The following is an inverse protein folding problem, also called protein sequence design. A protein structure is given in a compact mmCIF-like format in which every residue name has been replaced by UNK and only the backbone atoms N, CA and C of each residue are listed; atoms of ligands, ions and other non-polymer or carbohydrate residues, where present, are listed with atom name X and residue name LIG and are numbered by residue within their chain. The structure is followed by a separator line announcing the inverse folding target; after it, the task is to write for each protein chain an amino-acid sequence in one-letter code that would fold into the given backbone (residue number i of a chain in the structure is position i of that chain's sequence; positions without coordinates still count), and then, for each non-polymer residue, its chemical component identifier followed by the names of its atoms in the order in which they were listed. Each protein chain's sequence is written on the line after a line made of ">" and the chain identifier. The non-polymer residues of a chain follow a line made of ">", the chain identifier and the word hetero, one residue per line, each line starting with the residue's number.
data_IF_070673871444
#
_entry.id   IF_070673871444
#
_cell.length_a   1.000
_cell.length_b   1.000
_cell.length_c   1.000
_cell.angle_alpha   90.00
_cell.angle_beta   90.00
_cell.angle_gamma   90.00
#
_symmetry.space_group_name_H-M   'P 1'
#
loop_
_entity.id
_entity.type
_entity.pdbx_description
1 polymer ?
#
# COMPACT_ATOMS: atom_id res chain seq x y z
N UNK A 1 -17.09 16.12 -6.41
CA UNK A 1 -18.45 15.54 -5.49
C UNK A 1 -18.62 14.12 -5.99
N UNK A 2 -18.66 13.56 -7.62
CA UNK A 2 -19.67 12.51 -7.84
C UNK A 2 -17.63 11.24 -7.24
N UNK A 3 -16.72 11.52 -7.39
CA UNK A 3 -15.87 10.39 -7.03
C UNK A 3 -16.00 10.19 -5.42
N UNK A 4 -15.95 11.37 -4.94
CA UNK A 4 -16.19 11.20 -3.44
C UNK A 4 -17.44 10.46 -2.88
N UNK A 5 -18.18 10.42 -3.94
CA UNK A 5 -19.61 9.96 -3.46
C UNK A 5 -19.38 8.46 -3.76
N UNK A 6 -18.88 7.92 -5.10
CA UNK A 6 -18.61 6.74 -5.31
C UNK A 6 -17.74 5.99 -3.83
N UNK A 7 -16.80 6.68 -3.86
CA UNK A 7 -15.94 6.23 -2.58
C UNK A 7 -16.83 5.94 -0.94
N UNK A 8 -17.93 6.84 -1.25
CA UNK A 8 -18.43 6.36 0.11
C UNK A 8 -19.24 5.44 -0.17
N UNK A 9 -19.95 5.20 -1.19
CA UNK A 9 -20.64 4.20 -1.39
C UNK A 9 -20.38 2.79 -1.11
N UNK A 10 -18.70 2.96 -1.75
CA UNK A 10 -18.17 1.34 -1.49
C UNK A 10 -17.83 0.76 -0.31
N UNK A 11 -17.41 2.39 1.01
CA UNK A 11 -17.92 2.38 2.36
C UNK A 11 -16.70 1.13 2.95
N UNK A 12 -15.48 0.78 1.97
CA UNK A 12 -14.37 0.22 2.58
C UNK A 12 -13.60 0.32 1.87
N UNK A 13 -12.43 0.62 2.46
CA UNK A 13 -10.95 0.53 1.69
C UNK A 13 -9.96 -0.47 1.51
N UNK A 14 -9.83 -0.73 0.50
CA UNK A 14 -8.58 -1.90 -0.17
C UNK A 14 -7.53 -0.62 -0.30
N UNK A 15 -6.15 -0.90 0.63
CA UNK A 15 -4.94 0.24 0.44
C UNK A 15 -3.77 -0.71 0.52
N UNK A 16 -3.44 -0.63 -0.88
CA UNK A 16 -2.43 -1.29 -1.73
C UNK A 16 -1.09 -0.58 -1.35
N UNK A 17 0.24 -0.69 -0.72
CA UNK A 17 1.37 -0.19 -0.72
C UNK A 17 2.68 -0.90 -1.78
N UNK A 18 2.99 -0.22 -2.66
CA UNK A 18 4.29 -0.30 -3.08
C UNK A 18 5.36 0.26 -2.99
N UNK A 19 5.44 0.69 -1.54
CA UNK A 19 6.00 1.58 -1.14
C UNK A 19 6.35 1.01 0.53
N UNK A 20 7.75 0.40 1.16
CA UNK A 20 8.16 -0.59 2.09
C UNK A 20 8.05 0.64 3.17
N UNK A 21 8.09 1.74 3.19
CA UNK A 21 7.41 2.65 4.49
C UNK A 21 6.31 3.71 4.71
N UNK A 22 5.54 3.10 3.47
CA UNK A 22 4.17 4.02 3.06
C UNK A 22 3.21 3.02 3.94
N UNK A 23 3.02 2.00 4.49
CA UNK A 23 2.07 1.28 5.24
C UNK A 23 1.16 2.04 6.38
N UNK A 24 2.41 1.71 7.34
CA UNK A 24 2.01 2.51 9.00
C UNK A 24 1.78 4.05 8.89
N UNK A 25 2.23 4.95 8.05
CA UNK A 25 1.76 6.46 7.93
C UNK A 25 0.77 6.27 7.24
N UNK A 26 0.16 5.44 6.42
CA UNK A 26 -1.47 5.71 5.40
C UNK A 26 -2.15 5.00 6.51
N UNK A 27 -2.09 4.02 7.36
CA UNK A 27 -3.23 3.21 8.42
C UNK A 27 -3.55 3.93 9.40
N UNK A 28 -2.20 5.01 9.91
CA UNK A 28 -2.53 6.23 11.19
C UNK A 28 -3.42 7.05 10.34
N UNK A 29 -2.63 7.04 9.47
CA UNK A 29 -4.20 8.82 8.59
C UNK A 29 -5.41 8.04 8.39
N UNK A 30 -5.62 6.89 7.92
CA UNK A 30 -6.89 6.52 7.80
C UNK A 30 -7.51 6.65 9.25
N UNK A 31 -6.92 5.72 10.41
CA UNK A 31 -7.31 5.97 11.27
C UNK A 31 -7.95 7.69 12.35
N UNK A 32 -7.30 8.63 11.79
CA UNK A 32 -7.15 10.20 12.13
C UNK A 32 -8.41 10.39 11.42
N UNK A 33 -8.71 9.71 10.02
CA UNK A 33 -9.89 10.22 9.48
C UNK A 33 -11.08 9.59 9.67
N UNK A 34 -11.11 8.52 10.97
CA UNK A 34 -12.21 8.14 11.52
C UNK A 34 -12.57 6.21 10.89
N UNK A 35 -11.80 5.91 9.81
CA UNK A 35 -11.45 4.63 9.52
C UNK A 35 -11.10 3.90 10.82
N UNK A 36 -11.93 2.58 10.58
CA UNK A 36 -11.57 1.10 11.57
C UNK A 36 -11.02 0.53 11.05
N UNK A 37 -9.46 -0.34 11.83
CA UNK A 37 -8.78 -1.41 11.03
C UNK A 37 -8.87 -2.24 12.33
N UNK A 38 -7.83 -3.13 11.62
CA UNK A 38 -7.63 -4.48 12.80
C UNK A 38 -6.22 -3.70 13.76
N UNK A 39 -5.58 -3.35 13.30
CA UNK A 39 -3.90 -3.02 13.87
C UNK A 39 -3.69 -1.40 13.38
N UNK A 40 -3.31 -0.59 14.45
CA UNK A 40 -2.72 0.72 14.14
C UNK A 40 -1.83 0.80 13.37
N UNK A 41 -0.95 -0.39 12.93
CA UNK A 41 0.69 -0.33 12.39
C UNK A 41 0.69 -0.23 11.24
N UNK A 42 -0.27 -1.22 10.38
CA UNK A 42 -0.13 -1.28 9.26
C UNK A 42 -0.93 -1.52 8.50
N UNK A 43 -2.45 -2.01 9.07
CA UNK A 43 -3.69 -2.12 8.51
C UNK A 43 -4.10 -3.49 7.76
N UNK A 44 -3.00 -4.41 8.06
CA UNK A 44 -3.01 -5.69 7.88
C UNK A 44 -4.04 -6.46 8.91
N UNK A 45 -4.60 -7.39 7.73
CA UNK A 45 -5.89 -8.54 8.32
C UNK A 45 -4.96 -10.08 8.41
N UNK A 46 -3.96 -10.31 9.27
CA UNK A 46 -3.45 -11.64 9.67
C UNK A 46 -4.24 -12.63 8.46
N UNK A 47 -5.86 -12.56 8.55
CA UNK A 47 -6.63 -13.63 8.23
C UNK A 47 -6.45 -13.96 6.89
N UNK A 48 -6.21 -12.56 5.78
CA UNK A 48 -6.02 -12.26 4.53
C UNK A 48 -4.61 -13.34 3.77
N UNK A 49 -3.65 -13.07 4.47
CA UNK A 49 -2.32 -13.23 4.25
C UNK A 49 -1.45 -12.41 3.16
N UNK A 50 -1.91 -11.07 3.25
CA UNK A 50 -1.26 -9.91 2.65
C UNK A 50 -0.15 -9.30 2.72
N UNK A 51 0.81 -9.99 3.68
CA UNK A 51 2.11 -9.77 4.13
C UNK A 51 2.89 -9.81 3.12
N UNK A 52 3.37 -8.43 3.11
CA UNK A 52 4.71 -8.66 1.97
C UNK A 52 5.37 -9.39 1.46
N UNK A 53 6.04 -10.21 0.45
CA UNK A 53 7.25 -11.14 0.21
C UNK A 53 7.98 -10.75 -0.60
N UNK A 54 9.68 -10.15 0.38
CA UNK A 54 10.31 -9.79 -0.05
C UNK A 54 11.53 -10.85 -0.87
N UNK A 55 11.71 -11.94 0.47
CA UNK A 55 12.61 -12.73 0.27
C UNK A 55 12.46 -13.92 -0.56
N UNK A 56 13.32 -14.45 -1.39
CA UNK A 56 13.66 -16.00 -1.77
C UNK A 56 14.40 -16.82 -0.84
N UNK A 57 13.62 -17.69 -0.29
CA UNK A 57 13.82 -18.52 0.51
C UNK A 57 14.78 -19.47 -0.02
N UNK A 58 14.64 -19.82 -1.10
CA UNK A 58 15.66 -21.25 -1.56
C UNK A 58 17.12 -20.67 -1.86
N UNK A 59 17.15 -19.07 -2.44
CA UNK A 59 18.04 -18.46 -2.57
C UNK A 59 18.80 -17.80 -0.83
N UNK A 60 18.20 -17.69 0.26
CA UNK A 60 18.30 -17.75 1.46
C UNK A 60 19.65 -19.21 2.15
N UNK A 61 18.61 -20.05 1.73
CA UNK A 61 19.27 -21.46 1.71
C UNK A 61 20.77 -21.77 1.54
N UNK A 62 20.45 -21.33 0.09
CA UNK A 62 21.66 -21.47 -0.50
C UNK A 62 23.26 -20.44 0.36
N UNK A 63 22.58 -19.37 0.50
CA UNK A 63 23.86 -18.64 1.50
C UNK A 63 24.13 -19.21 2.44
N UNK A 64 23.43 -19.73 3.25
CA UNK A 64 23.70 -20.43 4.79
C UNK A 64 23.97 -21.73 4.60
N UNK A 65 24.27 -22.78 3.60
CA UNK A 65 24.22 -24.32 3.47
C UNK A 65 25.86 -24.24 4.20
N UNK A 66 26.58 -23.55 4.22
CA UNK A 66 28.04 -23.91 4.90
C UNK A 66 28.13 -23.55 5.75
N UNK A 67 27.11 -22.89 6.90
CA UNK A 67 27.36 -22.05 7.91
C UNK A 67 26.40 -22.50 8.67
N UNK A 68 26.54 -22.06 10.13
CA UNK A 68 26.05 -22.78 11.49
C UNK A 68 25.33 -21.43 11.83
N UNK A 69 24.25 -21.45 11.75
CA UNK A 69 23.34 -20.17 11.90
C UNK A 69 22.22 -20.01 12.32
N UNK A 70 21.90 -18.89 13.38
CA UNK A 70 20.40 -19.48 13.88
C UNK A 70 19.20 -18.70 13.53
N UNK A 71 19.57 -18.20 11.68
CA UNK A 71 18.71 -17.71 11.28
C UNK A 71 18.15 -18.46 9.51
N UNK A 72 16.98 -19.57 9.99
CA UNK A 72 16.90 -20.80 9.52
C UNK A 72 15.83 -20.65 8.47
N UNK A 73 14.82 -19.24 8.81
CA UNK A 73 13.82 -18.92 8.59
C UNK A 73 13.84 -17.18 8.43
N UNK A 74 13.30 -16.39 7.19
CA UNK A 74 13.63 -15.53 6.82
C UNK A 74 12.19 -14.74 7.24
N UNK A 75 12.10 -13.85 7.26
CA UNK A 75 10.72 -12.59 7.57
C UNK A 75 10.25 -12.84 6.37
N UNK A 76 9.21 -12.41 5.73
CA UNK A 76 8.71 -12.20 4.58
C UNK A 76 9.29 -13.08 3.50
N UNK A 77 9.09 -14.57 3.63
CA UNK A 77 9.43 -15.14 2.20
C UNK A 77 9.00 -14.98 1.31
N UNK A 78 8.94 -15.38 0.18
CA UNK A 78 7.86 -15.30 -1.42
C UNK A 78 7.66 -16.73 -1.09
N UNK A 79 5.99 -16.68 -0.59
CA UNK A 79 5.07 -17.84 -0.76
C UNK A 79 3.85 -17.66 -1.42
N UNK A 80 3.07 -18.68 -1.98
CA UNK A 80 2.01 -18.22 -2.64
C UNK A 80 0.86 -17.77 -1.31
N UNK A 81 -0.17 -16.35 -1.89
CA UNK A 81 -1.41 -16.09 -1.02
C UNK A 81 -2.46 -17.45 -1.34
N UNK A 82 -3.25 -17.31 0.01
CA UNK A 82 -4.04 -18.08 0.06
C UNK A 82 -5.13 -17.56 -0.39
N UNK A 83 -6.23 -18.35 -1.45
CA UNK A 83 -7.30 -17.74 -2.51
C UNK A 83 -8.60 -17.04 -2.04
N UNK A 84 -8.58 -16.41 -0.93
CA UNK A 84 -9.65 -15.42 -0.45
C UNK A 84 -10.19 -14.32 -1.55
N UNK A 85 -11.12 -14.85 -1.58
CA UNK A 85 -11.93 -13.81 -2.99
C UNK A 85 -12.49 -12.06 -2.18
N UNK A 86 -12.23 -11.20 -2.82
CA UNK A 86 -12.97 -10.42 -2.51
C UNK A 86 -14.37 -10.16 -1.98
N UNK A 87 -15.27 -10.94 -1.89
CA UNK A 87 -16.20 -10.63 -1.54
C UNK A 87 -16.66 -11.48 -0.12
N UNK A 88 -15.61 -12.73 0.06
CA UNK A 88 -15.14 -13.09 1.31
C UNK A 88 -14.55 -12.13 2.46
N UNK A 89 -13.59 -11.26 1.34
CA UNK A 89 -12.97 -10.79 2.66
C UNK A 89 -13.51 -9.03 2.72
N UNK A 90 -14.73 -8.67 1.71
CA UNK A 90 -15.96 -7.28 2.49
C UNK A 90 -16.35 -8.18 3.31
N UNK A 91 -16.86 -9.31 3.38
CA UNK A 91 -17.89 -9.98 4.54
C UNK A 91 -16.92 -10.22 5.66
N UNK A 92 -15.86 -10.55 5.94
CA UNK A 92 -14.77 -10.37 6.73
C UNK A 92 -14.70 -9.36 7.59
N UNK A 93 -14.05 -7.73 6.58
CA UNK A 93 -14.59 -6.64 7.38
C UNK A 93 -15.52 -6.49 7.75
N UNK A 94 -16.54 -6.33 7.43
CA UNK A 94 -18.29 -6.07 7.32
C UNK A 94 -18.18 -6.97 9.29
N UNK A 95 -18.30 -8.12 9.42
CA UNK A 95 -18.58 -8.74 10.34
C UNK A 95 -17.34 -7.81 12.00
N UNK A 96 -16.23 -7.87 11.14
CA UNK A 96 -15.10 -7.06 12.55
C UNK A 96 -15.31 -5.58 12.20
N UNK A 97 -16.35 -5.11 11.58
CA UNK A 97 -16.53 -3.67 12.05
C UNK A 97 -15.40 -2.54 11.71
N UNK A 98 -14.59 -3.44 10.36
CA UNK A 98 -13.62 -2.67 9.60
C UNK A 98 -14.01 -2.04 8.84
N UNK A 99 -13.16 -0.72 8.19
CA UNK A 99 -13.51 0.01 6.82
C UNK A 99 -12.83 0.36 5.98
N UNK A 100 -11.18 0.22 6.64
CA UNK A 100 -9.49 -0.26 6.01
C UNK A 100 -8.91 -1.10 6.12
N UNK A 101 -8.48 -2.06 5.25
CA UNK A 101 -7.21 -3.29 5.45
C UNK A 101 -6.16 -2.91 4.34
N UNK A 102 -4.99 -3.55 4.46
CA UNK A 102 -3.79 -3.15 3.62
C UNK A 102 -3.66 -4.56 3.08
N UNK A 103 -3.37 -4.55 1.10
CA UNK A 103 -2.69 -5.42 0.73
C UNK A 103 -1.18 -5.00 0.59
N UNK A 104 -0.19 -5.99 0.91
CA UNK A 104 1.26 -5.25 0.89
C UNK A 104 2.05 -6.68 -0.32
N UNK A 105 0.96 -7.20 -0.81
CA UNK A 105 1.66 -8.79 -1.47
C UNK A 105 1.14 -7.92 -3.44
N UNK A 106 0.20 -8.76 -3.83
CA UNK A 106 -0.38 -8.06 -5.20
C UNK A 106 -1.50 -8.30 -5.17
N UNK A 107 -2.24 -7.41 -6.33
CA UNK A 107 -3.50 -7.96 -6.73
C UNK A 107 -4.30 -9.20 -6.87
N UNK A 108 -5.49 -8.87 -6.68
CA UNK A 108 -5.82 -10.60 -6.76
C UNK A 108 -5.77 -11.44 -7.70
N UNK A 109 -6.43 -12.46 -8.22
CA UNK A 109 -6.42 -13.30 -9.21
C UNK A 109 -4.80 -12.99 -10.12
N UNK A 110 -4.71 -13.15 -10.83
CA UNK A 110 -3.41 -13.53 -11.81
C UNK A 110 -2.87 -14.61 -11.78
N UNK A 111 -3.10 -15.94 -11.01
CA UNK A 111 -2.49 -16.92 -10.64
C UNK A 111 -2.12 -17.65 -11.96
N UNK A 112 -2.82 -17.30 -13.04
CA UNK A 112 -3.16 -18.18 -14.02
C UNK A 112 -2.50 -17.25 -15.53
N UNK A 113 -3.04 -16.11 -15.17
CA UNK A 113 -2.53 -15.10 -16.64
C UNK A 113 -2.88 -13.94 -15.63
N UNK A 114 -2.07 -13.16 -15.71
CA UNK A 114 -2.00 -11.40 -15.52
C UNK A 114 -3.16 -10.56 -15.92
N UNK A 115 -3.90 -10.99 -17.30
CA UNK A 115 -5.21 -10.28 -17.34
C UNK A 115 -6.27 -10.59 -16.41
N UNK A 116 -6.26 -11.59 -15.37
CA UNK A 116 -7.13 -12.34 -14.90
C UNK A 116 -7.10 -10.89 -13.18
N UNK A 117 -5.72 -10.24 -13.28
CA UNK A 117 -5.14 -9.14 -12.08
C UNK A 117 -6.19 -8.21 -11.70
N UNK A 118 -6.55 -8.03 -10.10
CA UNK A 118 -7.68 -7.03 -10.32
C UNK A 118 -7.38 -6.48 -8.69
N UNK A 119 -7.35 -5.62 -8.19
CA UNK A 119 -7.54 -5.26 -7.04
C UNK A 119 -9.18 -5.57 -6.25
N UNK A 120 -10.24 -5.10 -5.19
CA UNK A 120 -11.65 -5.62 -5.03
C UNK A 120 -11.90 -4.51 -4.97
N UNK A 121 -12.42 -4.87 -6.53
CA UNK A 121 -13.55 -3.57 -7.21
C UNK A 121 -14.54 -2.87 -6.27
N UNK A 122 -15.33 -4.25 -5.39
CA UNK A 122 -16.49 -4.10 -4.72
C UNK A 122 -15.82 -2.88 -2.94
N UNK A 123 -14.64 -2.48 -3.32
CA UNK A 123 -13.57 -1.83 -1.85
C UNK A 123 -13.42 -0.39 -2.83
N UNK A 124 -13.36 1.04 -2.19
CA UNK A 124 -12.44 1.51 -2.06
C UNK A 124 -11.34 1.31 -2.28
N UNK A 125 -10.23 1.45 -3.94
CA UNK A 125 -9.37 0.65 -4.40
C UNK A 125 -8.22 1.77 -4.28
N UNK A 126 -7.48 1.82 -3.30
CA UNK A 126 -6.19 3.04 -2.89
C UNK A 126 -4.95 2.89 -3.03
N UNK A 127 -3.88 3.30 -4.13
CA UNK A 127 -2.65 2.28 -4.44
C UNK A 127 -1.82 3.80 -4.09
N UNK A 128 -0.44 3.19 -3.22
CA UNK A 128 0.10 3.98 -2.68
C UNK A 128 1.69 3.97 -3.48
N UNK A 129 2.22 4.40 -4.82
CA UNK A 129 3.75 4.74 -4.77
C UNK A 129 4.40 5.08 -4.47
N UNK A 130 5.62 4.73 -4.83
CA UNK A 130 7.13 5.34 -4.84
C UNK A 130 7.68 5.62 -5.97
N UNK A 131 8.84 6.44 -5.78
CA UNK A 131 9.58 6.55 -7.22
C UNK A 131 10.43 5.17 -7.55
N UNK A 132 10.32 4.74 -8.46
CA UNK A 132 11.49 3.57 -8.51
C UNK A 132 12.31 3.31 -7.89
N UNK A 133 12.89 4.50 -7.60
CA UNK A 133 14.89 4.88 -6.85
C UNK A 133 14.78 4.54 -6.00
N UNK A 134 13.85 5.30 -5.13
CA UNK A 134 14.06 5.45 -3.96
C UNK A 134 13.16 4.20 -3.09
N UNK A 135 12.28 3.76 -4.03
CA UNK A 135 11.81 2.20 -3.70
C UNK A 135 12.87 1.22 -3.61
N UNK A 136 13.31 1.44 -4.72
CA UNK A 136 15.05 0.43 -4.84
C UNK A 136 15.86 0.09 -3.05
N UNK A 137 15.81 1.59 -3.21
CA UNK A 137 17.02 1.64 -1.45
C UNK A 137 16.55 1.27 -0.52
N UNK A 138 14.67 1.48 -0.51
CA UNK A 138 14.22 2.10 0.64
C UNK A 138 14.11 0.16 1.17
N UNK A 139 14.09 -0.83 0.19
CA UNK A 139 14.47 -2.04 0.39
C UNK A 139 15.17 -2.87 0.46
N UNK A 140 16.00 -2.41 -0.38
CA UNK A 140 17.65 -3.03 0.14
C UNK A 140 17.91 -2.37 1.71
N UNK A 141 17.62 -1.27 2.09
CA UNK A 141 18.09 -0.94 3.57
C UNK A 141 17.10 -1.62 4.83
N UNK A 142 16.14 -1.77 4.29
CA UNK A 142 15.18 -2.62 4.75
C UNK A 142 15.33 -4.37 5.26
N UNK A 143 15.88 -4.55 4.08
CA UNK A 143 16.60 -6.28 3.86
C UNK A 143 17.64 -5.92 5.13
N UNK A 144 18.74 -4.88 4.67
CA UNK A 144 19.50 -4.79 5.69
C UNK A 144 19.37 -4.85 6.90
N UNK A 145 18.70 -4.05 7.41
CA UNK A 145 18.05 -4.19 8.85
C UNK A 145 17.24 -5.25 9.64
N UNK A 146 16.82 -6.12 8.63
CA UNK A 146 15.69 -6.86 8.83
C UNK A 146 16.81 -8.39 9.19
N UNK A 147 17.61 -8.36 8.48
CA UNK A 147 19.13 -9.43 8.67
C UNK A 147 19.84 -9.16 9.40
N UNK A 148 20.15 -7.99 10.03
CA UNK A 148 20.86 -7.24 11.41
C UNK A 148 20.13 -7.84 12.75
N UNK A 149 18.81 -7.69 12.76
CA UNK A 149 18.16 -7.52 13.99
C UNK A 149 17.54 -9.41 13.72
N UNK A 150 17.25 -10.00 12.85
CA UNK A 150 16.64 -11.29 12.90
C UNK A 150 17.90 -12.40 12.91
N UNK A 151 19.05 -12.20 12.58
CA UNK A 151 20.24 -13.33 11.88
C UNK A 151 21.38 -12.67 13.07
N UNK A 152 21.72 -11.62 13.19
CA UNK A 152 22.68 -10.74 14.23
C UNK A 152 23.25 -10.62 13.36
N UNK A 153 24.35 -9.70 13.88
CA UNK A 153 25.29 -8.86 13.12
C UNK A 153 26.20 -9.49 12.47
N UNK A 154 26.80 -10.78 13.34
CA UNK A 154 28.20 -11.81 13.11
C UNK A 154 27.79 -12.00 11.41
N UNK A 155 26.50 -13.20 11.54
CA UNK A 155 25.90 -13.67 10.42
C UNK A 155 25.08 -13.10 9.33
N UNK A 156 24.70 -11.68 9.69
CA UNK A 156 24.16 -11.19 8.61
C UNK A 156 25.28 -10.56 7.92
N UNK A 157 26.62 -10.01 8.56
CA UNK A 157 27.65 -9.86 7.60
C UNK A 157 28.56 -10.82 7.13
N UNK A 158 28.60 -12.17 7.92
CA UNK A 158 29.34 -13.29 6.98
C UNK A 158 28.95 -13.90 5.99
N UNK A 159 27.75 -14.31 6.03
CA UNK A 159 27.12 -15.24 5.47
C UNK A 159 25.97 -13.93 4.47
N UNK A 160 24.91 -13.40 4.97
CA UNK A 160 23.83 -13.45 4.19
C UNK A 160 24.08 -11.98 3.14
N UNK A 161 25.08 -10.92 4.01
CA UNK A 161 25.10 -9.63 3.57
C UNK A 161 26.94 -9.24 2.69
N UNK A 162 27.54 -10.81 2.67
CA UNK A 162 29.05 -11.11 2.13
C UNK A 162 29.46 -10.13 1.39
N UNK A 163 28.65 -10.39 0.45
CA UNK A 163 28.72 -9.71 -1.07
C UNK A 163 27.78 -8.62 -1.11
N UNK A 164 27.10 -7.80 -0.19
CA UNK A 164 26.08 -6.76 -0.23
C UNK A 164 26.55 -5.91 -1.56
N UNK A 165 27.94 -5.98 -1.75
CA UNK A 165 28.31 -4.68 -2.74
C UNK A 165 27.67 -4.90 -4.32
N UNK A 166 27.08 -6.05 -4.76
CA UNK A 166 26.64 -6.34 -5.69
C UNK A 166 25.24 -6.45 -6.23
N UNK A 167 24.82 -5.98 -7.25
CA UNK A 167 23.66 -5.94 -7.53
C UNK A 167 23.00 -7.67 -7.38
N UNK A 168 23.41 -8.14 -8.52
CA UNK A 168 23.17 -9.50 -8.56
C UNK A 168 22.93 -10.16 -7.38
N UNK A 169 23.71 -9.99 -5.89
CA UNK A 169 23.31 -10.88 -4.92
C UNK A 169 21.99 -10.08 -4.24
N UNK A 170 22.11 -9.23 -4.62
CA UNK A 170 20.23 -8.28 -4.50
C UNK A 170 19.23 -8.71 -4.69
N UNK A 171 19.62 -9.14 -6.06
CA UNK A 171 18.23 -9.62 -6.87
C UNK A 171 18.10 -11.26 -6.81
N UNK A 172 18.96 -11.64 -6.44
CA UNK A 172 18.60 -13.26 -6.23
C UNK A 172 18.27 -13.31 -4.85
N UNK A 173 18.30 -12.29 -3.68
CA UNK A 173 17.90 -12.48 -2.76
C UNK A 173 16.33 -11.78 -2.78
N UNK A 174 16.06 -10.71 -3.59
CA UNK A 174 14.72 -9.92 -3.44
C UNK A 174 14.25 -9.72 -5.00
N UNK A 175 14.21 -10.44 -5.54
CA UNK A 175 14.03 -10.59 -6.98
C UNK A 175 12.29 -9.82 -7.54
N UNK A 176 11.73 -9.61 -6.84
CA UNK A 176 10.47 -9.01 -6.57
C UNK A 176 10.22 -8.04 -6.69
N UNK A 177 11.02 -7.05 -5.40
CA UNK A 177 11.18 -6.30 -5.09
C UNK A 177 12.27 -4.93 -5.85
N UNK A 178 12.80 -5.56 -6.60
CA UNK A 178 14.22 -4.77 -6.76
C UNK A 178 14.02 -5.02 -8.70
N UNK A 179 12.89 -5.68 -9.10
CA UNK A 179 12.63 -5.77 -10.71
C UNK A 179 11.14 -5.51 -11.08
N UNK A 180 10.92 -3.92 -11.36
CA UNK A 180 9.75 -4.09 -11.83
C UNK A 180 8.89 -4.01 -10.94
N UNK A 181 8.62 -3.72 -9.08
CA UNK A 181 7.93 -4.20 -8.30
C UNK A 181 6.52 -3.71 -8.53
N UNK A 182 6.37 -2.72 -9.04
CA UNK A 182 5.13 -2.19 -9.54
C UNK A 182 4.59 -3.06 -10.23
N UNK A 183 4.60 -3.10 -11.85
CA UNK A 183 4.31 -3.80 -12.62
C UNK A 183 3.79 -5.72 -11.76
N UNK A 184 5.29 -6.35 -11.27
CA UNK A 184 4.77 -6.95 -10.41
C UNK A 184 3.83 -7.47 -9.51
N UNK A 185 3.51 -6.29 -8.44
CA UNK A 185 2.11 -6.14 -7.84
C UNK A 185 1.01 -5.87 -8.64
N UNK A 186 0.56 -5.27 -9.69
CA UNK A 186 -0.16 -4.95 -10.51
C UNK A 186 -0.66 -6.35 -11.13
N UNK A 187 0.07 -7.29 -11.43
CA UNK A 187 -0.14 -8.33 -11.96
C UNK A 187 -0.15 -9.51 -11.62
N UNK A 188 -0.35 -9.84 -10.22
CA UNK A 188 -0.43 -11.01 -9.45
C UNK A 188 0.68 -11.77 -9.52
N UNK A 189 0.29 -13.11 -8.73
CA UNK A 189 1.40 -13.89 -8.45
C UNK A 189 1.94 -14.81 -9.90
N UNK A 190 1.24 -14.65 -10.61
CA UNK A 190 2.37 -15.22 -12.42
C UNK A 190 3.33 -14.65 -12.57
N UNK A 191 2.91 -13.69 -12.52
CA UNK A 191 4.22 -12.04 -12.62
C UNK A 191 5.19 -12.00 -11.57
N UNK A 192 4.40 -11.62 -10.30
CA UNK A 192 5.23 -11.66 -9.31
C UNK A 192 6.65 -12.45 -8.98
N UNK A 193 6.39 -13.50 -9.11
CA UNK A 193 7.32 -14.63 -9.58
C UNK A 193 8.58 -15.03 -10.65
N UNK A 194 7.92 -13.72 -11.98
CA UNK A 194 8.77 -13.74 -13.25
C UNK A 194 10.43 -14.19 -12.86
N UNK A 195 11.04 -14.51 -13.67
CA UNK A 195 12.78 -14.20 -13.40
C UNK A 195 13.08 -12.97 -13.63
N UNK A 196 14.43 -12.52 -13.64
CA UNK A 196 15.05 -11.32 -13.66
C UNK A 196 14.92 -11.25 -15.34
N UNK A 197 14.39 -10.22 -15.70
CA UNK A 197 14.35 -9.23 -17.21
C UNK A 197 13.19 -10.32 -18.23
N UNK A 198 12.51 -10.72 -17.32
CA UNK A 198 11.45 -11.55 -17.86
C UNK A 198 9.94 -11.10 -18.03
N UNK A 199 10.21 -9.24 -17.30
CA UNK A 199 8.98 -8.46 -17.49
C UNK A 199 9.13 -7.51 -18.60
N UNK A 200 8.08 -7.49 -19.67
CA UNK A 200 8.16 -7.18 -20.50
C UNK A 200 7.21 -6.00 -21.38
N UNK A 201 7.08 -5.65 -22.38
CA UNK A 201 6.08 -4.24 -22.32
C UNK A 201 4.72 -4.96 -23.12
N UNK A 202 4.19 -5.64 -23.09
CA UNK A 202 3.03 -6.16 -22.66
C UNK A 202 2.57 -6.58 -21.08
N UNK A 203 3.69 -7.08 -20.59
CA UNK A 203 3.48 -6.97 -18.98
C UNK A 203 2.84 -5.21 -18.38
N UNK A 204 3.80 -4.73 -19.33
CA UNK A 204 3.60 -2.98 -18.90
C UNK A 204 2.13 -2.31 -19.44
N UNK A 205 2.05 -2.66 -20.70
CA UNK A 205 0.17 -2.45 -20.88
C UNK A 205 -0.58 -3.12 -20.40
N UNK A 206 -0.76 -4.08 -19.76
CA UNK A 206 -1.48 -4.99 -18.89
C UNK A 206 -1.69 -3.97 -17.84
N UNK A 207 -0.34 -3.61 -17.17
CA UNK A 207 -0.59 -2.71 -15.69
C UNK A 207 -0.56 -1.66 -16.12
N UNK A 208 -0.41 -1.02 -16.93
CA UNK A 208 -1.42 0.74 -17.44
C UNK A 208 -2.86 0.40 -17.73
N UNK A 209 -3.28 -0.58 -17.84
CA UNK A 209 -4.68 -0.70 -17.92
C UNK A 209 -5.71 -0.98 -17.03
N UNK A 210 -4.79 -2.09 -15.77
CA UNK A 210 -4.91 -2.14 -14.48
C UNK A 210 -4.94 -0.89 -13.54
N UNK A 211 -4.35 -0.11 -13.54
CA UNK A 211 -3.78 0.94 -12.48
C UNK A 211 -5.34 2.18 -12.95
N UNK A 212 -5.04 2.52 -14.20
CA UNK A 212 -6.10 3.52 -14.87
C UNK A 212 -7.82 2.98 -14.62
N UNK A 213 -7.78 1.56 -14.83
CA UNK A 213 -9.42 1.00 -14.79
C UNK A 213 -9.85 0.72 -13.23
N UNK A 214 -8.51 0.15 -12.56
CA UNK A 214 -9.47 -0.59 -10.98
C UNK A 214 -8.80 0.14 -10.34
N UNK A 215 -7.80 1.19 -9.81
CA UNK A 215 -7.58 2.08 -8.81
C UNK A 215 -8.28 2.89 -8.73
N UNK A 216 -8.95 3.58 -8.10
CA UNK A 216 -9.97 4.93 -7.29
C UNK A 216 -8.63 6.05 -7.05
N UNK A 217 -7.80 5.63 -5.93
CA UNK A 217 -6.84 6.71 -6.00
C UNK A 217 -5.15 6.26 -5.83
N UNK A 218 -4.55 7.09 -6.39
CA UNK A 218 -3.18 6.90 -6.41
C UNK A 218 -2.77 8.18 -5.71
N UNK A 219 -1.77 7.62 -4.66
CA UNK A 219 -0.70 8.23 -4.10
C UNK A 219 0.90 8.13 -4.17
N UNK A 220 1.44 9.40 -4.07
CA UNK A 220 2.49 9.42 -4.80
C UNK A 220 3.69 10.10 -3.00
N UNK A 221 4.14 9.08 -2.20
CA UNK A 221 4.86 9.23 -1.07
C UNK A 221 5.88 10.05 -0.85
N UNK A 222 6.65 10.75 -2.50
CA UNK A 222 7.51 11.61 -2.04
C UNK A 222 7.12 13.29 -2.70
N UNK A 223 5.84 12.98 -3.14
CA UNK A 223 5.62 14.37 -3.65
C UNK A 223 4.33 14.42 -2.45
N UNK A 224 4.98 15.38 -1.72
CA UNK A 224 3.88 15.85 -0.60
C UNK A 224 2.56 16.48 -1.36
N UNK A 225 2.86 17.58 -2.08
CA UNK A 225 1.82 18.06 -3.01
C UNK A 225 0.72 17.83 -3.27
N UNK A 226 1.13 16.52 -4.08
CA UNK A 226 0.62 15.33 -4.85
C UNK A 226 -0.39 14.35 -3.95
N UNK A 227 0.27 13.88 -2.22
CA UNK A 227 -0.03 13.24 -1.97
C UNK A 227 -1.65 13.40 -1.48
N UNK A 228 -1.15 15.36 -0.87
CA UNK A 228 -2.09 15.81 -0.14
C UNK A 228 -3.51 16.22 -0.92
N UNK A 229 -3.28 16.29 -1.82
CA UNK A 229 -4.28 16.67 -2.81
C UNK A 229 -5.13 15.67 -2.93
N UNK A 230 -4.28 14.34 -3.32
CA UNK A 230 -5.35 13.12 -3.55
C UNK A 230 -5.73 12.70 -2.59
N UNK A 231 -5.07 12.49 -1.11
CA UNK A 231 -6.12 12.43 -0.04
C UNK A 231 -7.12 13.10 0.19
N UNK A 232 -7.09 14.70 0.40
CA UNK A 232 -8.51 15.51 0.24
C UNK A 232 -9.32 15.39 -0.78
N UNK A 233 -9.30 15.12 -1.92
CA UNK A 233 -9.99 14.88 -3.27
C UNK A 233 -10.58 13.80 -3.64
N UNK A 234 -9.17 12.67 -3.34
CA UNK A 234 -9.97 11.23 -3.85
C UNK A 234 -10.33 10.39 -2.35
N UNK A 235 -9.82 10.84 -1.20
CA UNK A 235 -10.32 10.11 -0.48
C UNK A 235 -11.30 11.19 0.69
N UNK A 236 -11.20 12.23 0.70
CA UNK A 236 -11.85 13.58 1.68
C UNK A 236 -10.86 13.22 3.03
N UNK A 237 -10.17 12.96 3.39
CA UNK A 237 -9.20 13.13 4.42
C UNK A 237 -8.93 14.66 4.75
N UNK A 238 -9.20 14.79 6.02
CA UNK A 238 -9.70 16.62 6.47
C UNK A 238 -8.15 16.72 7.08
N UNK A 239 -7.52 15.59 8.03
CA UNK A 239 -6.50 15.42 8.60
C UNK A 239 -5.44 14.66 7.91
N UNK A 240 -4.19 15.33 7.60
CA UNK A 240 -3.57 15.63 6.50
C UNK A 240 -2.25 15.28 6.85
N UNK A 241 -1.41 15.32 7.81
CA UNK A 241 -0.40 15.03 8.89
C UNK A 241 0.11 14.00 8.61
N UNK A 242 1.23 13.51 7.63
CA UNK A 242 1.94 11.89 7.29
C UNK A 242 2.45 11.96 8.50
N UNK A 243 2.81 10.89 9.39
CA UNK A 243 3.61 11.13 10.41
C UNK A 243 4.58 9.86 9.63
N UNK A 244 5.84 10.66 9.24
CA UNK A 244 6.53 9.68 8.64
C UNK A 244 7.57 9.11 9.90
N UNK A 245 6.83 7.89 10.21
CA UNK A 245 7.76 7.33 11.84
C UNK A 245 8.99 6.48 11.14
N UNK A 246 9.21 6.45 10.24
CA UNK A 246 10.89 6.07 9.46
C UNK A 246 11.66 6.93 9.43
N UNK A 247 12.50 7.27 10.36
CA UNK A 247 14.01 7.61 10.20
C UNK A 247 14.86 6.70 9.61
N UNK A 248 15.22 7.12 8.48
CA UNK A 248 16.40 5.43 8.18
C UNK A 248 17.71 5.75 9.43
N UNK A 249 18.03 4.14 9.31
CA UNK A 249 19.02 4.27 10.56
C UNK A 249 20.61 5.12 10.27
N UNK A 250 21.75 5.68 10.56
CA UNK A 250 22.73 6.40 10.08
C UNK A 250 23.35 5.12 9.28
N UNK A 251 23.37 3.66 10.03
CA UNK A 251 24.34 2.32 9.09
C UNK A 251 23.92 1.70 7.75
N UNK A 252 22.80 2.69 7.40
CA UNK A 252 21.91 2.51 5.99
C UNK A 252 22.86 2.78 4.87
N UNK A 253 24.07 3.90 5.43
CA UNK A 253 24.38 4.08 3.75
C UNK A 253 25.70 2.91 3.66
N UNK A 254 25.93 2.06 4.14
CA UNK A 254 26.80 1.25 3.95
C UNK A 254 25.51 -0.21 3.46
N UNK A 255 24.72 -0.60 2.89
CA UNK A 255 24.16 -1.45 2.95
C UNK A 255 23.90 -1.10 1.13
N UNK A 256 24.58 -0.25 0.37
CA UNK A 256 23.96 -0.20 -1.10
C UNK A 256 25.24 -0.97 -1.66
N UNK A 257 24.36 -1.69 -2.59
CA UNK A 257 25.36 -2.04 -4.05
C UNK A 257 26.26 -0.84 -4.71
N UNK A 258 27.50 -0.82 -5.25
CA UNK A 258 28.26 -0.37 -5.87
C UNK A 258 27.56 -0.18 -7.08
N UNK A 259 26.88 -0.87 -7.29
CA UNK A 259 26.27 -0.93 -9.13
C UNK A 259 24.75 -0.72 -9.18
N UNK A 260 24.35 0.10 -8.09
CA UNK A 260 22.82 -0.20 -7.75
C UNK A 260 22.36 0.83 -9.13
N UNK A 261 22.87 1.56 -10.24
CA UNK A 261 21.98 1.90 -11.42
C UNK A 261 21.66 0.81 -12.20
N UNK A 262 22.43 -0.44 -12.05
CA UNK A 262 22.00 -1.66 -12.71
C UNK A 262 20.67 -1.79 -12.51
N UNK A 263 19.88 -1.79 -11.29
CA UNK A 263 18.49 -1.87 -11.11
C UNK A 263 18.02 -0.78 -11.46
N UNK A 264 18.10 0.59 -11.74
CA UNK A 264 17.11 1.55 -12.19
C UNK A 264 17.15 1.08 -13.90
N UNK A 265 18.08 0.73 -14.65
CA UNK A 265 17.21 0.19 -15.87
C UNK A 265 16.26 -0.84 -15.88
N UNK A 266 16.52 -1.88 -15.00
CA UNK A 266 15.78 -2.98 -14.48
C UNK A 266 14.23 -2.22 -14.15
N UNK A 267 14.36 -1.12 -13.76
CA UNK A 267 12.63 -0.94 -13.23
C UNK A 267 12.51 0.39 -13.93
N UNK A 268 12.95 0.92 -15.42
CA UNK A 268 12.81 1.70 -16.08
C UNK A 268 10.79 1.71 -16.36
N UNK A 269 10.65 0.67 -16.79
CA UNK A 269 8.64 0.43 -16.96
C UNK A 269 8.16 1.20 -15.90
N UNK A 270 8.40 0.74 -14.73
CA UNK A 270 7.81 1.21 -13.39
C UNK A 270 7.70 2.78 -13.05
N UNK A 271 7.86 3.80 -14.05
CA UNK A 271 7.80 4.90 -13.89
C UNK A 271 6.85 5.71 -14.19
N UNK A 272 5.48 4.96 -15.23
CA UNK A 272 4.37 5.09 -15.52
C UNK A 272 3.41 5.51 -14.60
N UNK A 273 3.82 4.84 -13.57
CA UNK A 273 2.63 4.98 -11.97
C UNK A 273 2.38 6.22 -11.68
N UNK A 274 4.30 6.75 -11.48
CA UNK A 274 4.02 8.57 -10.76
C UNK A 274 3.28 9.08 -11.98
N UNK A 275 3.85 8.77 -13.50
CA UNK A 275 2.65 10.12 -14.72
C UNK A 275 1.68 9.35 -14.51
N UNK A 276 0.80 8.89 -13.92
CA UNK A 276 -0.38 8.77 -14.05
C UNK A 276 -1.14 9.02 -12.64
N UNK A 277 -0.22 9.05 -11.50
CA UNK A 277 -1.18 9.64 -10.85
C UNK A 277 -0.69 11.52 -10.92
N UNK A 278 0.25 12.03 -11.19
CA UNK A 278 -0.01 13.36 -11.85
C UNK A 278 -0.91 13.52 -12.91
N UNK A 279 -1.39 12.96 -13.47
CA UNK A 279 -2.28 13.09 -14.17
C UNK A 279 -4.29 13.03 -13.29
N UNK A 280 -4.20 12.18 -12.40
CA UNK A 280 -5.25 12.35 -11.24
C UNK A 280 -5.33 13.64 -10.66
N UNK A 281 -4.18 14.29 -10.13
CA UNK A 281 -3.99 15.65 -9.52
C UNK A 281 -4.59 16.81 -10.63
N UNK A 282 -3.94 16.23 -12.06
CA UNK A 282 -4.78 17.62 -13.02
C UNK A 282 -6.17 17.55 -13.14
N UNK A 283 -6.72 16.47 -13.09
CA UNK A 283 -8.12 16.29 -12.90
C UNK A 283 -8.62 16.49 -12.05
N UNK A 284 -8.01 16.13 -10.89
CA UNK A 284 -8.78 16.93 -9.56
C UNK A 284 -8.89 18.56 -8.96
N UNK A 285 -7.50 19.15 -9.57
CA UNK A 285 -7.56 20.54 -9.66
C UNK A 285 -8.67 21.11 -10.78
N UNK A 286 -8.50 20.43 -11.91
CA UNK A 286 -9.81 21.09 -12.95
C UNK A 286 -11.93 20.84 -12.50
N UNK A 287 -11.62 19.83 -12.14
CA UNK A 287 -12.70 19.50 -10.90
C UNK A 287 -12.94 20.51 -10.22
N UNK A 288 -12.13 20.93 -9.14
CA UNK A 288 -12.31 21.59 -8.40
C UNK A 288 -12.18 23.13 -8.66
N UNK A 289 -11.61 23.48 -9.92
CA UNK A 289 -12.29 24.60 -10.56
C UNK A 289 -13.62 25.25 -11.55
N UNK A 290 -13.81 24.09 -11.32
CA UNK A 290 -15.37 23.84 -12.20
C UNK A 290 -16.85 24.00 -11.44
N UNK A 291 -16.14 23.01 -10.19
CA UNK A 291 -17.22 23.38 -8.96
C UNK A 291 -17.43 24.35 -8.09
N UNK A 292 -15.96 25.41 -8.07
CA UNK A 292 -15.96 26.93 -7.42
C UNK A 292 -16.85 27.76 -8.53
N UNK A 293 -16.77 27.71 -10.07
CA UNK A 293 -17.34 28.48 -10.79
C UNK A 293 -18.59 28.29 -10.44
N UNK A 294 -19.56 27.68 -9.41
CA UNK A 294 -21.09 27.76 -9.91
C UNK A 294 -21.79 27.09 -10.61
N UNK A 295 -20.77 26.09 -11.76
CA UNK A 295 -21.85 25.56 -13.15
C UNK A 295 -22.35 24.48 -11.59
N UNK A 296 -23.79 24.53 -11.60
CA UNK A 296 -24.53 23.69 -10.93
C UNK A 296 -24.59 22.15 -11.59
N UNK A 297 -23.84 21.54 -10.62
CA UNK A 297 -23.75 20.06 -11.19
C UNK A 297 -25.26 19.19 -10.47
N UNK A 298 -25.99 19.20 -10.93
CA UNK A 298 -26.99 18.45 -10.35
C UNK A 298 -26.64 17.33 -9.29
N UNK A 299 -26.94 17.70 -8.26
CA UNK A 299 -26.62 16.42 -7.06
C UNK A 299 -27.28 15.50 -7.34
N UNK A 300 -26.47 14.33 -7.66
CA UNK A 300 -27.21 12.62 -7.01
C UNK A 300 -27.60 12.89 -5.74
N UNK A 301 -28.99 12.29 -5.84
CA UNK A 301 -29.03 11.98 -4.07
C UNK A 301 -28.51 11.35 -2.97
N UNK A 302 -27.94 12.10 -1.92
CA UNK A 302 -27.26 11.66 -1.06
C UNK A 302 -28.16 10.15 -0.03
N UNK A 303 -27.38 9.16 0.02
CA UNK A 303 -28.11 8.11 0.67
C UNK A 303 -28.30 8.47 2.50
N UNK A 304 -28.99 8.00 3.06
CA UNK A 304 -29.49 8.31 4.52
C UNK A 304 -28.21 8.16 5.27
N UNK A 305 -27.84 9.15 6.59
CA UNK A 305 -26.62 9.15 6.91
C UNK A 305 -26.60 7.55 7.79
N UNK A 306 -27.84 7.20 8.39
CA UNK A 306 -27.57 5.59 9.35
C UNK A 306 -27.29 5.03 8.45
N UNK A 307 -26.54 4.92 7.28
CA UNK A 307 -26.17 3.74 6.91
C UNK A 307 -24.41 4.06 5.78
N UNK A 308 -24.04 5.03 6.59
CA UNK A 308 -22.74 5.75 6.12
C UNK A 308 -21.99 5.52 6.70
N UNK A 309 -20.74 4.40 5.99
CA UNK A 309 -19.29 4.05 6.87
C UNK A 309 -18.36 4.97 7.79
N UNK A 310 -17.91 4.89 8.76
CA UNK A 310 -17.21 5.93 9.66
C UNK A 310 -16.00 6.68 9.19
N UNK A 311 -15.26 5.80 7.55
CA UNK A 311 -14.22 6.41 7.04
C UNK A 311 -14.21 7.66 6.22
N UNK A 312 -15.29 8.01 6.32
CA UNK A 312 -15.84 9.80 5.93
C UNK A 312 -16.23 10.51 6.54
N UNK A 313 -15.57 11.29 7.13
CA UNK A 313 -16.13 12.38 8.57
C UNK A 313 -16.83 13.36 7.51
N UNK A 314 -17.67 13.96 6.85
CA UNK A 314 -17.87 14.96 6.14
C UNK A 314 -19.23 15.32 6.66
N UNK A 315 -19.88 14.57 7.74
CA UNK A 315 -21.28 14.97 8.46
C UNK A 315 -21.09 14.71 9.91
N UNK A 316 -19.84 15.45 10.33
CA UNK A 316 -20.08 15.73 11.74
C UNK A 316 -20.56 17.09 11.90
N UNK A 317 -21.54 17.18 11.88
CA UNK A 317 -22.01 17.92 12.56
C UNK A 317 -21.95 17.73 14.22
N UNK A 318 -20.98 18.41 14.52
CA UNK A 318 -20.01 19.03 15.94
C UNK A 318 -21.31 18.38 17.08
N UNK A 319 -20.62 17.33 17.87
CA UNK A 319 -22.46 17.23 18.71
C UNK A 319 -21.05 18.20 19.38
N UNK A 320 -22.40 19.38 20.13
CA UNK A 320 -22.48 20.24 21.07
C UNK A 320 -22.14 19.53 22.16
N UNK A 321 -20.96 19.21 22.78
CA UNK A 321 -20.11 18.80 23.83
C UNK A 321 -20.67 20.51 24.54
N UNK A 322 -21.58 20.87 25.67
CA UNK A 322 -21.49 22.29 26.31
C UNK A 322 -20.66 21.77 27.00
N UNK A 323 -19.74 22.67 27.69
CA UNK A 323 -18.44 22.93 28.59
C UNK A 323 -19.16 22.76 30.00
N UNK A 324 -19.20 21.89 30.44
CA UNK A 324 -18.96 21.65 32.11
C UNK A 324 -18.35 20.75 33.21
N UNK A 325 -17.68 20.86 33.74
CA UNK A 325 -16.78 20.24 34.33
C UNK A 325 -16.95 18.57 34.74
N UNK A 326 -15.62 18.25 34.56
CA UNK A 326 -15.20 16.94 35.33
C UNK A 326 -16.32 15.96 35.06
N UNK A 327 -15.41 14.69 34.54
CA UNK A 327 -16.38 13.41 33.87
C UNK A 327 -16.48 13.23 33.08
N UNK A 328 -16.31 13.26 31.74
CA UNK A 328 -17.21 12.98 30.43
C UNK A 328 -17.16 11.43 30.13
N UNK A 329 -18.67 10.97 30.67
CA UNK A 329 -19.39 9.82 29.75
C UNK A 329 -20.22 10.69 28.78
N UNK A 330 -19.82 10.22 27.70
CA UNK A 330 -20.51 10.41 26.50
C UNK A 330 -21.43 8.97 26.27
N UNK A 331 -22.59 8.47 26.85
CA UNK A 331 -23.76 7.79 26.37
C UNK A 331 -24.34 8.10 25.20
N UNK A 332 -24.17 7.14 24.09
CA UNK A 332 -24.78 7.13 23.22
C UNK A 332 -26.09 6.59 23.57
N UNK A 333 -27.28 7.66 23.15
CA UNK A 333 -28.67 6.72 23.48
C UNK A 333 -29.27 6.59 22.35
N UNK A 334 -29.21 5.05 22.52
CA UNK A 334 -29.96 4.17 21.83
C UNK A 334 -31.22 4.76 21.25
N UNK A 335 -31.83 5.09 20.02
CA UNK A 335 -33.51 5.27 20.32
C UNK A 335 -34.30 3.73 20.33
N UNK A 336 -35.08 4.23 21.54
CA UNK A 336 -36.09 2.97 21.91
C UNK A 336 -36.80 3.13 20.66
N UNK A 337 -37.17 2.04 19.85
CA UNK A 337 -38.33 1.43 19.02
C UNK A 337 -39.34 1.88 19.43
N UNK A 338 -40.44 2.10 19.01
CA UNK A 338 -41.75 1.84 19.01
C UNK A 338 -42.46 2.34 17.86
#
# INVERSE_FOLDING_TARGET
>A
MQHQFSARRKGMMEFTHISKSGGTSFCRLAVDNGCQSDTEWNCLVDAFGDDPRYFDQSYHEILRRSWNTSCDDIEKPMKPRLPISCRTRRMWLQRHAQTAYANEYTAFGGFTSPVLAHPCRNMLTVLQLRHPYERIISHIKFAWIIYLLRCGERDSRAVYLKNRNRTDVWLALMPAPLNNYLIRSLLGEVVFNLPRGAISQAHLDIARGILAKHYDVLLVLEDENLFQASLRYGLGFQRLNPRHDNKAPKSAKESLPRDLWNLYDLNRLDQFGVLMARLDAIVYDAASRVAKSGVAVTPTPSPPPSQQPRCFPWDMDKPHCRDGGFRRRCTFKTADAR
#
